data_IF_300437459342
#
_entry.id   IF_300437459342
#
_cell.length_a   1.000
_cell.length_b   1.000
_cell.length_c   1.000
_cell.angle_alpha   90.00
_cell.angle_beta   90.00
_cell.angle_gamma   90.00
#
_symmetry.space_group_name_H-M   'P 1'
#
loop_
_entity.id
_entity.type
_entity.pdbx_description
1 polymer ?
#
# COMPACT_ATOMS: atom_id res chain seq x y z
N UNK A 1 -34.49 -20.25 -31.57
CA UNK A 1 -35.83 -20.65 -30.51
C UNK A 1 -35.72 -20.34 -29.35
N UNK A 2 -36.43 -18.95 -28.80
CA UNK A 2 -37.41 -18.75 -27.73
C UNK A 2 -36.84 -19.23 -26.48
N UNK A 3 -36.90 -18.76 -25.12
CA UNK A 3 -38.31 -17.71 -24.70
C UNK A 3 -37.42 -17.15 -23.68
N UNK A 4 -37.92 -15.87 -23.70
CA UNK A 4 -37.68 -14.74 -22.20
C UNK A 4 -38.86 -15.21 -21.65
N UNK A 5 -38.68 -14.59 -20.14
CA UNK A 5 -39.31 -14.92 -19.24
C UNK A 5 -39.15 -12.99 -18.00
N UNK A 6 -39.55 -12.18 -18.70
CA UNK A 6 -39.53 -11.17 -17.79
C UNK A 6 -40.56 -11.30 -16.50
N UNK A 7 -40.07 -10.77 -15.21
CA UNK A 7 -41.47 -10.45 -14.21
C UNK A 7 -41.24 -9.75 -13.70
N UNK A 8 -42.57 -8.14 -13.54
CA UNK A 8 -42.56 -7.75 -13.01
C UNK A 8 -43.37 -8.05 -12.16
N UNK A 9 -43.45 -7.07 -10.95
CA UNK A 9 -43.94 -7.01 -9.84
C UNK A 9 -44.08 -5.79 -8.63
N UNK A 10 -44.10 -4.24 -9.30
CA UNK A 10 -45.63 -4.13 -8.76
C UNK A 10 -45.52 -3.28 -7.48
N UNK A 11 -45.74 -2.08 -7.33
CA UNK A 11 -45.73 -0.81 -6.52
C UNK A 11 -47.06 -1.49 -5.38
N UNK A 12 -46.27 -1.54 -4.10
CA UNK A 12 -47.75 -0.30 -3.37
C UNK A 12 -47.25 0.54 -2.24
N UNK A 13 -47.70 1.55 -2.32
CA UNK A 13 -47.90 2.62 -1.58
C UNK A 13 -49.19 2.61 -0.82
N UNK A 14 -48.81 2.96 0.59
CA UNK A 14 -50.08 3.31 1.05
C UNK A 14 -49.62 4.70 2.32
N UNK A 15 -50.15 5.93 2.15
CA UNK A 15 -49.95 6.43 2.89
C UNK A 15 -51.05 6.32 3.78
N UNK A 16 -50.60 7.10 5.29
CA UNK A 16 -51.30 7.18 6.45
C UNK A 16 -50.91 8.24 7.59
N UNK A 17 -51.84 9.47 7.27
CA UNK A 17 -52.03 10.51 8.03
C UNK A 17 -52.72 10.32 9.12
N UNK A 18 -52.28 11.02 10.16
CA UNK A 18 -53.18 11.46 11.72
C UNK A 18 -52.70 11.80 12.63
N UNK A 19 -52.56 13.24 13.09
CA UNK A 19 -52.69 14.53 13.79
C UNK A 19 -52.69 14.01 14.94
N UNK A 20 -52.24 14.45 15.92
CA UNK A 20 -52.61 14.59 17.80
C UNK A 20 -51.98 15.44 18.62
N UNK A 21 -52.79 16.86 18.63
CA UNK A 21 -52.30 17.90 19.39
C UNK A 21 -52.69 17.13 20.84
N UNK A 22 -51.60 17.77 21.99
CA UNK A 22 -52.04 17.86 23.29
C UNK A 22 -50.80 18.60 24.18
N UNK A 23 -51.17 20.02 24.63
CA UNK A 23 -50.72 20.61 25.49
C UNK A 23 -50.79 20.17 27.24
N UNK A 24 -50.21 20.46 27.94
CA UNK A 24 -50.21 21.09 29.77
C UNK A 24 -49.03 20.74 30.03
N UNK A 25 -48.57 21.68 30.33
CA UNK A 25 -48.34 22.43 32.04
C UNK A 25 -47.28 21.50 33.03
N UNK A 26 -46.61 22.54 33.62
CA UNK A 26 -45.70 22.51 34.81
C UNK A 26 -46.64 22.84 36.09
N UNK A 27 -46.33 22.40 37.65
CA UNK A 27 -46.13 23.37 38.10
C UNK A 27 -44.70 22.69 38.75
N UNK A 28 -44.36 24.67 39.20
CA UNK A 28 -43.42 24.99 40.43
C UNK A 28 -43.66 24.36 41.80
N UNK A 29 -42.94 23.65 42.55
CA UNK A 29 -43.03 24.51 43.96
C UNK A 29 -41.91 24.55 44.72
N UNK A 30 -41.71 25.99 44.93
CA UNK A 30 -40.47 26.56 46.34
C UNK A 30 -40.46 25.77 47.67
N UNK A 31 -39.59 26.04 48.49
CA UNK A 31 -39.68 26.28 49.92
C UNK A 31 -38.77 25.32 50.71
N UNK A 32 -37.96 25.34 51.28
CA UNK A 32 -37.37 26.81 52.13
C UNK A 32 -36.29 26.47 53.04
N UNK A 33 -35.54 27.14 53.37
CA UNK A 33 -34.13 27.56 54.28
C UNK A 33 -34.22 26.67 55.57
N UNK A 34 -33.17 26.24 56.56
CA UNK A 34 -32.85 25.88 57.39
C UNK A 34 -31.44 26.71 57.85
N UNK A 35 -30.85 26.94 57.49
CA UNK A 35 -28.91 27.22 58.54
C UNK A 35 -29.10 26.60 59.93
N UNK A 36 -27.58 26.49 60.37
CA UNK A 36 -27.42 26.62 61.60
C UNK A 36 -26.03 25.83 61.69
N UNK A 37 -25.06 26.75 61.67
CA UNK A 37 -23.87 26.96 62.98
C UNK A 37 -22.80 26.39 63.15
N UNK A 38 -21.39 26.12 63.03
CA UNK A 38 -20.63 26.47 62.87
C UNK A 38 -19.92 25.45 63.77
N UNK A 39 -18.42 24.20 63.65
CA UNK A 39 -17.60 23.79 64.65
C UNK A 39 -16.12 24.17 63.17
N UNK A 40 -15.57 25.27 63.92
CA UNK A 40 -14.07 25.08 62.96
C UNK A 40 -12.84 23.95 63.84
N UNK A 41 -12.49 23.25 62.83
CA UNK A 41 -11.53 22.17 63.59
C UNK A 41 -10.59 22.32 62.40
N UNK A 42 -8.97 23.29 62.78
CA UNK A 42 -7.82 24.14 62.01
C UNK A 42 -7.20 21.87 62.01
N UNK A 43 -7.11 21.57 60.99
CA UNK A 43 -6.61 20.40 60.73
C UNK A 43 -5.20 21.21 59.67
N UNK A 44 -4.08 21.16 59.75
CA UNK A 44 -2.88 21.75 58.71
C UNK A 44 -2.62 20.81 57.92
N UNK A 45 -3.03 20.42 56.46
CA UNK A 45 -2.43 19.75 55.52
C UNK A 45 -1.53 19.58 55.12
N UNK A 46 -0.41 18.85 54.97
CA UNK A 46 0.58 18.26 54.57
C UNK A 46 0.46 18.24 53.69
N UNK A 47 0.65 19.03 52.30
CA UNK A 47 0.72 18.68 50.53
C UNK A 47 1.60 17.83 50.58
N UNK A 48 1.54 16.45 50.20
CA UNK A 48 1.70 15.96 49.50
C UNK A 48 2.50 15.86 48.29
N UNK A 49 3.52 15.83 47.22
CA UNK A 49 3.47 16.03 45.94
C UNK A 49 2.53 15.41 45.05
N UNK A 50 2.05 15.98 44.25
CA UNK A 50 0.68 15.50 43.32
C UNK A 50 2.25 14.94 42.08
N UNK A 51 2.93 13.71 42.11
CA UNK A 51 2.70 13.18 40.91
C UNK A 51 2.60 13.24 39.98
N UNK A 52 2.45 14.03 38.79
CA UNK A 52 1.84 14.10 37.83
C UNK A 52 2.12 13.05 37.03
N UNK A 53 0.98 11.95 37.13
CA UNK A 53 1.50 10.52 36.45
C UNK A 53 1.40 11.34 34.52
N UNK A 54 2.30 10.84 34.20
CA UNK A 54 2.49 10.74 32.61
C UNK A 54 0.94 10.11 32.34
N UNK A 55 0.34 10.50 31.20
CA UNK A 55 -0.87 10.19 30.45
C UNK A 55 -0.69 8.72 30.21
N UNK A 56 -1.56 7.71 31.07
CA UNK A 56 -1.68 6.32 30.29
C UNK A 56 -1.53 6.73 29.35
N UNK A 57 -0.80 5.67 28.60
CA UNK A 57 -0.72 5.44 27.72
C UNK A 57 -2.06 4.54 26.96
N UNK A 58 -2.95 5.14 25.80
CA UNK A 58 -4.17 4.71 25.55
C UNK A 58 -3.63 3.68 24.24
N UNK A 59 -3.85 2.49 25.17
CA UNK A 59 -3.46 1.12 24.15
C UNK A 59 -4.41 1.19 22.49
N UNK A 60 -3.60 1.57 21.80
CA UNK A 60 -4.76 2.23 20.30
C UNK A 60 -4.47 1.01 19.52
N UNK A 61 -5.11 0.09 19.43
CA UNK A 61 -4.98 -1.15 18.25
C UNK A 61 -5.25 -0.53 17.19
N UNK A 62 -4.03 -0.84 16.30
CA UNK A 62 -3.69 -0.57 15.07
C UNK A 62 -4.60 -1.53 13.89
N UNK A 63 -5.42 -1.51 12.88
CA UNK A 63 -6.01 -1.90 12.13
C UNK A 63 -5.03 -2.24 10.71
N UNK A 64 -4.61 -2.78 9.98
CA UNK A 64 -3.23 -2.70 9.43
C UNK A 64 -3.88 -3.88 7.68
N UNK A 65 -3.39 -3.01 6.69
CA UNK A 65 -4.04 -3.53 5.12
C UNK A 65 -3.04 -3.49 4.58
N UNK A 66 -2.81 -5.05 4.01
CA UNK A 66 -1.99 -5.57 3.16
C UNK A 66 -2.54 -6.11 1.81
N UNK A 67 -1.54 -5.94 0.59
CA UNK A 67 -1.96 -6.50 -0.45
C UNK A 67 -0.75 -7.78 -0.20
N UNK A 68 -1.47 -9.10 -1.71
CA UNK A 68 -0.27 -10.15 -1.57
C UNK A 68 0.82 -9.73 -2.26
N UNK A 69 2.06 -10.31 -2.84
CA UNK A 69 3.05 -9.82 -2.92
C UNK A 69 4.26 -9.14 -2.26
N UNK A 70 4.80 -8.60 -3.22
CA UNK A 70 6.29 -7.89 -2.48
C UNK A 70 5.41 -6.34 -1.56
N UNK A 71 4.19 -5.61 -1.74
CA UNK A 71 3.59 -4.78 -0.53
C UNK A 71 3.55 -5.48 0.62
N UNK A 72 3.20 -6.85 1.25
CA UNK A 72 2.49 -7.74 2.08
C UNK A 72 3.89 -8.27 2.58
N UNK A 73 5.10 -8.26 2.06
CA UNK A 73 6.24 -8.94 2.58
C UNK A 73 7.11 -8.62 3.80
N UNK A 74 6.85 -7.24 3.72
CA UNK A 74 7.92 -6.58 4.57
C UNK A 74 6.89 -6.34 5.62
N UNK A 75 5.74 -6.70 5.99
CA UNK A 75 4.97 -6.77 6.99
C UNK A 75 4.99 -8.27 8.06
N UNK A 76 5.21 -9.36 7.48
CA UNK A 76 5.11 -10.39 7.58
C UNK A 76 5.75 -10.85 9.11
N UNK A 77 6.26 -9.69 9.88
CA UNK A 77 6.77 -9.99 11.42
C UNK A 77 5.50 -9.24 12.06
N UNK A 78 5.06 -8.10 11.65
CA UNK A 78 4.23 -7.38 12.58
C UNK A 78 2.66 -8.77 12.50
N UNK A 79 2.56 -9.17 11.59
CA UNK A 79 1.54 -10.02 11.19
C UNK A 79 1.80 -11.30 12.48
N UNK A 80 2.84 -11.78 12.08
CA UNK A 80 3.08 -12.92 13.23
C UNK A 80 3.45 -12.62 14.47
N UNK A 81 3.47 -11.27 14.95
CA UNK A 81 3.54 -10.24 16.05
C UNK A 81 2.06 -10.26 16.32
N UNK A 82 1.08 -10.05 15.80
CA UNK A 82 -0.45 -10.01 15.94
C UNK A 82 -0.83 -11.27 16.30
N UNK A 83 -0.35 -12.47 15.52
CA UNK A 83 -0.88 -13.69 15.80
C UNK A 83 -0.29 -14.40 17.32
N UNK A 84 0.87 -14.24 17.61
CA UNK A 84 1.90 -14.62 18.75
C UNK A 84 1.20 -13.75 20.26
N UNK A 85 0.85 -12.84 19.95
CA UNK A 85 0.57 -11.42 20.72
C UNK A 85 -0.76 -10.51 20.88
N UNK A 86 -2.35 -11.24 21.25
CA UNK A 86 -3.08 -10.59 20.97
C UNK A 86 -3.13 -8.83 21.52
N UNK A 87 -2.05 -8.70 22.63
CA UNK A 87 -1.94 -7.05 23.17
C UNK A 87 -0.90 -6.68 22.70
N UNK A 88 -0.55 -6.88 21.11
CA UNK A 88 0.11 -6.54 20.47
C UNK A 88 0.13 -5.46 20.00
N UNK A 89 -1.11 -4.73 19.93
CA UNK A 89 -1.84 -3.41 19.24
C UNK A 89 -1.74 -3.32 17.90
N UNK A 90 -2.05 -4.38 17.20
CA UNK A 90 -1.72 -4.79 16.17
C UNK A 90 -3.13 -5.95 15.24
N UNK A 91 -3.90 -5.65 14.39
CA UNK A 91 -4.88 -6.60 13.69
C UNK A 91 -3.99 -6.23 12.45
N UNK A 92 -4.98 -7.22 11.70
CA UNK A 92 -4.04 -6.89 10.14
C UNK A 92 -5.38 -8.26 9.08
N UNK A 93 -5.53 -7.37 7.92
CA UNK A 93 -6.33 -7.43 6.68
C UNK A 93 -5.56 -8.02 6.27
N UNK A 94 -4.94 -9.15 4.98
CA UNK A 94 -4.38 -9.61 3.42
C UNK A 94 -5.80 -9.58 2.20
N UNK A 95 -5.34 -8.76 1.49
CA UNK A 95 -6.26 -9.05 0.14
C UNK A 95 -5.34 -9.28 -0.97
N UNK A 96 -6.44 -9.40 -1.99
CA UNK A 96 -5.44 -9.52 -3.41
C UNK A 96 -5.49 -8.68 -4.38
N UNK A 97 -5.73 -7.59 -4.02
CA UNK A 97 -5.82 -6.63 -4.91
C UNK A 97 -6.38 -5.12 -3.71
N UNK A 98 -5.63 -3.80 -4.84
CA UNK A 98 -5.80 -2.84 -3.69
C UNK A 98 -7.64 -2.25 -3.64
N UNK A 99 -7.89 -2.14 -4.64
CA UNK A 99 -9.79 -2.05 -4.81
C UNK A 99 -10.57 -2.87 -3.26
N UNK A 100 -9.85 -3.58 -3.05
CA UNK A 100 -10.23 -4.46 -1.87
C UNK A 100 -10.27 -3.70 -0.58
N UNK A 101 -8.80 -3.12 -0.06
CA UNK A 101 -8.31 -3.12 0.80
C UNK A 101 -9.26 -1.02 0.75
N UNK A 102 -9.11 -0.08 -0.41
CA UNK A 102 -9.52 1.09 -0.13
C UNK A 102 -10.52 1.77 0.27
N UNK A 103 -12.15 0.56 0.40
CA UNK A 103 -12.85 0.94 0.72
C UNK A 103 -13.14 0.60 2.30
N UNK A 104 -12.12 -0.21 3.00
CA UNK A 104 -12.00 -0.46 4.36
C UNK A 104 -11.00 0.53 4.93
N UNK A 105 -10.41 1.08 4.53
CA UNK A 105 -9.87 2.81 4.80
C UNK A 105 -10.42 3.15 4.91
N UNK A 106 -11.19 3.95 3.66
CA UNK A 106 -12.29 4.90 3.82
C UNK A 106 -13.28 4.91 4.71
N UNK A 107 -13.36 3.99 5.30
CA UNK A 107 -14.74 3.60 6.10
C UNK A 107 -13.82 3.61 7.55
N UNK A 108 -12.99 3.45 7.81
CA UNK A 108 -12.08 3.08 9.03
C UNK A 108 -11.64 2.25 9.62
N UNK A 109 -12.35 1.01 8.73
CA UNK A 109 -11.97 -0.67 9.41
C UNK A 109 -10.78 -0.54 9.31
N UNK A 110 -9.71 0.04 8.45
CA UNK A 110 -8.31 0.29 8.15
C UNK A 110 -7.60 1.34 8.97
N UNK A 111 -6.76 1.38 9.36
CA UNK A 111 -6.26 2.71 9.92
C UNK A 111 -4.75 2.44 9.02
N UNK A 112 -4.23 1.97 8.48
CA UNK A 112 -2.95 1.79 7.89
C UNK A 112 -3.10 0.63 7.10
N UNK A 113 -2.67 1.12 6.17
CA UNK A 113 -2.32 0.12 4.83
C UNK A 113 -0.97 0.47 3.71
N UNK A 114 -0.74 -0.99 3.06
CA UNK A 114 0.16 -0.49 2.03
C UNK A 114 -0.82 -1.30 0.31
N UNK A 115 -0.35 0.08 -0.18
CA UNK A 115 -0.69 -0.33 -1.65
C UNK A 115 -0.05 0.64 -2.57
N UNK A 116 0.04 0.43 -3.81
CA UNK A 116 0.66 0.97 -5.31
C UNK A 116 0.58 2.50 -4.63
N UNK A 117 2.28 2.95 -5.44
CA UNK A 117 2.34 4.83 -4.74
C UNK A 117 1.52 5.45 -5.70
N UNK A 118 1.07 5.44 -7.06
CA UNK A 118 0.29 5.93 -8.11
C UNK A 118 -1.47 6.10 -7.23
N UNK A 119 -1.30 4.70 -6.92
CA UNK A 119 -3.03 4.91 -6.17
C UNK A 119 -3.40 5.40 -5.24
N UNK A 120 -1.71 5.48 -4.15
CA UNK A 120 -2.05 6.71 -3.07
C UNK A 120 -2.18 7.88 -3.55
N UNK A 121 -1.46 8.73 -3.86
CA UNK A 121 -1.76 9.87 -5.06
C UNK A 121 -2.94 9.91 -5.66
N UNK A 122 -3.96 9.11 -6.21
CA UNK A 122 -5.25 9.12 -6.82
C UNK A 122 -6.08 8.78 -5.66
N UNK A 123 -5.68 8.40 -4.20
CA UNK A 123 -6.71 8.54 -3.42
C UNK A 123 -6.59 9.65 -2.05
N UNK A 124 -5.50 10.40 -2.36
CA UNK A 124 -5.19 12.01 -1.48
C UNK A 124 -6.03 12.52 -2.52
N UNK A 125 -6.30 13.15 -3.91
CA UNK A 125 -6.39 13.93 -4.74
C UNK A 125 -8.41 13.46 -4.48
N UNK A 126 -8.67 12.13 -4.71
CA UNK A 126 -10.42 11.91 -4.95
C UNK A 126 -10.71 12.31 -3.26
N UNK A 127 -10.04 11.44 -2.46
CA UNK A 127 -10.59 12.28 -1.06
C UNK A 127 -10.50 14.18 -0.08
N UNK A 128 -9.44 14.37 -0.87
CA UNK A 128 -8.96 15.66 -0.83
C UNK A 128 -8.04 15.59 0.52
N UNK A 129 -7.07 15.13 0.61
CA UNK A 129 -6.17 14.78 1.56
C UNK A 129 -6.74 14.20 2.98
N UNK A 130 -7.19 13.46 3.02
CA UNK A 130 -7.61 12.44 3.99
C UNK A 130 -6.89 11.43 4.16
N UNK A 131 -6.32 10.89 3.20
CA UNK A 131 -4.99 10.13 3.45
C UNK A 131 -3.57 10.67 3.37
N UNK A 132 -2.50 9.89 4.17
CA UNK A 132 -1.10 10.56 4.49
C UNK A 132 -0.37 9.38 4.06
N UNK A 133 0.66 9.42 3.22
CA UNK A 133 2.05 8.61 3.46
C UNK A 133 2.69 8.46 4.23
N UNK A 134 3.35 7.65 4.82
CA UNK A 134 3.83 7.13 5.80
C UNK A 134 5.23 6.85 5.83
N UNK A 135 5.29 5.98 4.67
CA UNK A 135 6.67 5.45 4.26
C UNK A 135 6.50 4.44 2.60
N UNK A 136 7.90 4.99 1.81
CA UNK A 136 7.79 4.16 0.65
C UNK A 136 8.06 2.27 1.48
N UNK A 137 7.77 1.40 1.20
CA UNK A 137 7.72 0.70 0.85
C UNK A 137 8.33 -0.68 0.48
N UNK A 138 8.80 -0.86 -0.88
CA UNK A 138 8.74 -1.32 -1.87
C UNK A 138 9.14 -0.18 -2.93
N UNK A 139 10.45 -0.48 -3.56
CA UNK A 139 10.90 0.28 -4.65
C UNK A 139 10.60 -0.30 -5.83
N UNK A 140 11.37 -0.23 -7.13
CA UNK A 140 11.17 -1.09 -8.22
C UNK A 140 11.07 -2.32 -8.38
N UNK A 141 10.25 -2.99 -8.91
CA UNK A 141 10.43 -4.66 -8.85
C UNK A 141 10.03 -5.52 -10.21
N UNK A 142 10.30 -4.51 -10.92
CA UNK A 142 10.01 -4.60 -13.01
C UNK A 142 11.40 -5.34 -13.12
N UNK A 143 11.87 -6.12 -13.75
CA UNK A 143 12.89 -6.80 -14.25
C UNK A 143 12.24 -7.26 -16.06
N UNK A 144 13.56 -7.01 -16.80
CA UNK A 144 13.99 -7.78 -17.67
C UNK A 144 14.22 -9.32 -18.11
N UNK A 145 13.47 -9.94 -18.63
CA UNK A 145 14.29 -11.59 -18.18
C UNK A 145 14.35 -11.94 -19.71
N UNK A 146 15.44 -13.03 -20.05
CA UNK A 146 15.68 -13.61 -21.22
C UNK A 146 15.53 -14.95 -21.42
N UNK A 147 14.79 -15.48 -21.75
CA UNK A 147 15.16 -17.11 -22.53
C UNK A 147 15.76 -17.41 -23.60
N UNK A 148 16.61 -18.66 -23.26
CA UNK A 148 17.32 -19.25 -24.96
C UNK A 148 18.17 -17.99 -25.35
N UNK A 149 18.54 -16.92 -24.78
CA UNK A 149 19.51 -15.91 -25.68
C UNK A 149 20.50 -15.52 -24.14
N UNK A 150 21.23 -14.56 -24.90
CA UNK A 150 22.03 -13.86 -24.01
C UNK A 150 22.07 -12.35 -24.75
N UNK A 151 20.99 -12.10 -25.49
CA UNK A 151 21.19 -10.54 -26.16
C UNK A 151 20.66 -9.74 -25.80
N UNK A 152 20.37 -9.49 -24.58
CA UNK A 152 20.20 -7.75 -24.16
C UNK A 152 21.05 -7.69 -22.76
N UNK A 153 21.71 -6.67 -22.67
CA UNK A 153 22.74 -6.00 -21.82
C UNK A 153 22.48 -4.77 -21.12
N UNK A 154 22.15 -4.02 -22.33
CA UNK A 154 21.53 -2.61 -21.94
C UNK A 154 20.17 -2.54 -22.02
N UNK A 155 19.72 -1.18 -22.21
CA UNK A 155 18.37 -0.87 -22.40
C UNK A 155 18.13 -0.77 -23.76
N UNK A 156 19.77 -0.24 -24.79
CA UNK A 156 19.69 0.17 -26.24
C UNK A 156 19.40 -1.24 -26.83
N UNK A 157 19.84 -2.55 -26.06
CA UNK A 157 19.86 -3.91 -26.83
C UNK A 157 18.21 -4.27 -26.96
N UNK A 158 17.29 -3.37 -26.30
CA UNK A 158 15.66 -3.69 -26.72
C UNK A 158 15.48 -3.35 -27.93
N UNK A 159 16.11 -2.47 -28.96
CA UNK A 159 15.70 -2.15 -30.10
C UNK A 159 15.76 -2.75 -31.23
N UNK A 160 14.46 -3.00 -31.76
CA UNK A 160 13.78 -3.93 -32.99
C UNK A 160 13.48 -5.39 -32.49
N UNK A 161 13.51 -5.56 -31.00
CA UNK A 161 13.19 -6.64 -30.36
C UNK A 161 11.61 -6.94 -29.30
N UNK A 162 11.17 -7.70 -29.56
CA UNK A 162 9.80 -8.53 -29.24
C UNK A 162 9.58 -8.86 -27.31
N UNK A 163 9.45 -7.40 -27.00
CA UNK A 163 9.33 -7.73 -25.68
C UNK A 163 7.61 -8.11 -25.16
N UNK A 164 7.63 -8.89 -24.75
CA UNK A 164 6.10 -9.92 -23.92
C UNK A 164 6.49 -8.76 -22.58
N UNK A 165 5.42 -8.21 -21.99
CA UNK A 165 4.95 -7.53 -20.71
C UNK A 165 3.59 -7.97 -20.17
N UNK A 166 3.00 -7.11 -18.86
CA UNK A 166 1.95 -7.22 -18.16
C UNK A 166 1.87 -5.33 -18.10
N UNK A 167 0.90 -5.42 -17.63
CA UNK A 167 -0.05 -3.87 -16.78
C UNK A 167 0.28 -2.97 -18.00
N UNK A 168 -0.35 -2.92 -18.98
CA UNK A 168 -0.48 -1.86 -20.03
C UNK A 168 -1.75 -0.99 -19.41
N UNK A 169 -1.75 0.02 -19.74
CA UNK A 169 -2.31 1.17 -18.70
C UNK A 169 -1.87 1.27 -17.62
N UNK A 170 -0.95 1.00 -17.25
CA UNK A 170 -0.75 1.27 -15.46
C UNK A 170 0.71 1.40 -14.84
N UNK A 171 0.92 1.73 -14.07
CA UNK A 171 2.52 1.82 -13.41
C UNK A 171 3.34 0.67 -14.48
N UNK A 172 3.56 -0.39 -14.23
CA UNK A 172 4.40 -1.26 -15.27
C UNK A 172 4.91 -0.54 -16.83
N UNK A 173 3.57 -0.27 -17.28
CA UNK A 173 4.02 -0.02 -18.85
C UNK A 173 4.73 1.95 -18.55
N UNK A 174 4.23 3.04 -17.71
CA UNK A 174 4.63 4.18 -17.59
C UNK A 174 6.34 4.11 -17.39
N UNK A 175 6.80 2.75 -16.13
CA UNK A 175 8.49 2.67 -15.56
C UNK A 175 8.88 2.59 -16.88
N UNK A 176 8.58 1.52 -18.04
CA UNK A 176 8.95 0.90 -18.77
C UNK A 176 9.70 2.27 -20.11
N UNK A 177 8.19 2.79 -20.13
CA UNK A 177 8.22 4.02 -21.52
C UNK A 177 9.28 5.03 -20.67
N UNK A 178 9.25 5.66 -19.33
CA UNK A 178 10.06 6.25 -18.87
C UNK A 178 11.65 5.87 -19.03
N UNK A 179 12.16 4.58 -18.91
CA UNK A 179 13.17 4.23 -19.24
C UNK A 179 13.30 3.78 -20.75
N UNK A 180 12.96 3.40 -21.26
CA UNK A 180 13.23 3.63 -23.05
C UNK A 180 12.91 4.92 -23.03
N UNK A 181 12.75 5.89 -23.31
CA UNK A 181 12.19 7.06 -23.50
C UNK A 181 14.19 7.93 -23.15
N UNK A 182 14.13 7.70 -21.83
CA UNK A 182 15.54 8.34 -21.30
C UNK A 182 16.77 8.00 -22.00
N UNK A 183 16.68 6.64 -22.12
CA UNK A 183 17.60 5.84 -23.39
C UNK A 183 17.66 5.92 -24.43
N UNK A 184 16.74 6.89 -25.05
CA UNK A 184 16.45 7.47 -26.42
C UNK A 184 15.90 6.30 -27.08
N UNK A 185 15.00 5.91 -26.62
CA UNK A 185 13.86 4.44 -27.47
C UNK A 185 12.52 5.29 -27.59
N UNK A 186 11.86 5.20 -28.22
CA UNK A 186 10.45 5.17 -28.24
C UNK A 186 10.08 3.64 -28.29
N UNK A 187 9.24 3.44 -27.43
CA UNK A 187 8.37 2.20 -27.07
C UNK A 187 7.42 1.44 -27.86
N UNK A 188 6.63 2.75 -28.62
CA UNK A 188 5.70 2.45 -29.99
C UNK A 188 6.74 1.94 -31.54
N UNK A 189 7.87 3.19 -31.47
CA UNK A 189 8.68 2.53 -32.73
C UNK A 189 9.61 1.60 -32.74
N UNK A 190 11.00 1.32 -31.58
CA UNK A 190 11.63 0.59 -31.45
C UNK A 190 11.65 -0.54 -31.01
N UNK A 191 10.36 -0.86 -30.45
CA UNK A 191 10.03 -2.04 -30.05
C UNK A 191 8.78 -2.68 -30.05
N UNK A 192 8.70 -3.94 -30.20
CA UNK A 192 7.31 -4.49 -30.62
C UNK A 192 6.92 -5.06 -28.90
N UNK A 193 5.96 -4.19 -28.15
CA UNK A 193 5.47 -4.74 -27.14
C UNK A 193 4.17 -5.62 -27.36
N UNK A 194 4.18 -6.75 -26.54
CA UNK A 194 3.04 -7.65 -26.73
C UNK A 194 2.79 -7.72 -25.41
N UNK A 195 1.63 -6.76 -24.93
CA UNK A 195 1.04 -6.58 -23.69
C UNK A 195 0.23 -8.44 -23.60
N UNK A 196 0.29 -9.05 -22.46
CA UNK A 196 -0.92 -9.97 -21.78
C UNK A 196 -1.42 -9.21 -20.62
N UNK A 197 -2.13 -10.40 -19.88
CA UNK A 197 -3.04 -10.05 -19.17
C UNK A 197 -2.52 -10.17 -17.84
N UNK A 198 -1.66 -11.19 -18.04
CA UNK A 198 -1.79 -11.97 -16.75
C UNK A 198 0.03 -12.32 -16.78
N UNK A 199 0.97 -12.14 -15.70
CA UNK A 199 2.37 -12.47 -15.95
C UNK A 199 2.26 -14.30 -16.23
N UNK A 200 1.52 -15.22 -16.07
CA UNK A 200 1.46 -16.47 -15.93
C UNK A 200 1.50 -16.57 -17.47
N UNK A 201 0.77 -15.48 -18.64
CA UNK A 201 0.42 -16.00 -19.66
C UNK A 201 1.89 -15.27 -20.63
N UNK A 202 2.69 -14.66 -19.70
CA UNK A 202 4.02 -14.72 -20.90
C UNK A 202 4.89 -15.57 -20.39
N UNK A 203 5.01 -16.15 -19.27
CA UNK A 203 6.03 -17.52 -19.17
C UNK A 203 5.61 -18.32 -20.18
N UNK A 204 4.28 -18.80 -20.34
CA UNK A 204 3.96 -19.75 -21.31
C UNK A 204 3.71 -19.33 -22.52
N UNK A 205 3.92 -18.13 -22.94
CA UNK A 205 4.20 -17.96 -24.00
C UNK A 205 6.02 -18.09 -24.50
N UNK A 206 7.27 -17.85 -23.47
CA UNK A 206 8.08 -17.45 -23.68
C UNK A 206 8.75 -19.20 -23.46
N UNK A 207 7.61 -20.01 -23.15
CA UNK A 207 8.30 -21.35 -23.07
C UNK A 207 7.46 -22.15 -24.17
N UNK A 208 6.57 -21.81 -24.87
CA UNK A 208 5.83 -22.22 -26.09
C UNK A 208 7.04 -21.94 -27.41
N UNK A 209 7.41 -20.77 -27.11
CA UNK A 209 8.93 -20.24 -28.37
C UNK A 209 9.81 -21.16 -28.09
N UNK A 210 10.39 -21.45 -26.29
CA UNK A 210 11.61 -22.01 -26.95
C UNK A 210 12.44 -20.51 -26.37
N UNK A 211 12.48 -19.34 -26.61
CA UNK A 211 13.24 -18.01 -26.31
C UNK A 211 12.43 -16.78 -26.33
N UNK A 212 12.95 -15.83 -26.06
CA UNK A 212 12.16 -14.68 -25.75
C UNK A 212 12.56 -13.52 -24.73
N UNK A 213 12.14 -12.37 -24.76
CA UNK A 213 12.66 -11.29 -23.86
C UNK A 213 11.21 -10.97 -23.23
N UNK A 214 10.76 -10.86 -21.55
CA UNK A 214 9.75 -10.49 -20.99
C UNK A 214 10.32 -9.18 -19.92
N UNK A 215 9.32 -8.73 -19.50
CA UNK A 215 9.10 -7.65 -18.59
C UNK A 215 8.38 -8.12 -17.32
N UNK A 216 8.56 -8.85 -16.43
CA UNK A 216 8.06 -9.27 -15.26
C UNK A 216 8.21 -8.59 -14.18
N UNK A 217 7.44 -8.39 -13.17
CA UNK A 217 7.68 -7.78 -11.99
C UNK A 217 7.85 -8.90 -10.68
N UNK A 218 8.47 -9.13 -9.32
CA UNK A 218 8.61 -9.87 -8.70
C UNK A 218 7.08 -10.25 -7.76
N UNK A 219 7.11 -11.51 -7.70
CA UNK A 219 7.38 -12.29 -7.29
C UNK A 219 7.76 -13.61 -8.80
N UNK A 220 7.33 -12.99 -10.02
CA UNK A 220 6.91 -13.81 -11.09
C UNK A 220 8.32 -13.73 -12.01
N UNK A 221 8.91 -12.98 -12.08
CA UNK A 221 10.21 -13.07 -12.46
C UNK A 221 11.35 -14.29 -11.93
N UNK A 222 11.15 -14.63 -10.55
CA UNK A 222 11.53 -15.78 -9.88
C UNK A 222 10.74 -16.74 -10.12
N UNK A 223 9.79 -16.93 -10.17
CA UNK A 223 8.60 -18.55 -10.79
C UNK A 223 9.35 -18.55 -12.21
N UNK A 224 9.45 -17.30 -13.18
CA UNK A 224 9.51 -17.69 -14.32
C UNK A 224 11.07 -18.64 -14.59
N UNK A 225 12.28 -18.17 -13.79
CA UNK A 225 12.96 -18.66 -13.60
C UNK A 225 13.45 -19.77 -13.11
N UNK A 226 12.42 -20.34 -12.03
CA UNK A 226 12.06 -21.52 -11.18
C UNK A 226 11.32 -22.61 -13.02
N UNK A 227 10.12 -22.07 -13.19
CA UNK A 227 9.89 -23.13 -14.29
C UNK A 227 10.94 -23.25 -15.74
N UNK A 228 11.06 -22.12 -16.32
CA UNK A 228 11.87 -21.92 -17.37
C UNK A 228 13.38 -22.34 -17.32
N UNK A 229 13.98 -22.66 -15.97
CA UNK A 229 15.57 -23.59 -15.95
C UNK A 229 16.25 -22.54 -16.22
N UNK A 230 17.76 -23.18 -16.15
CA UNK A 230 18.40 -22.46 -16.87
C UNK A 230 18.84 -21.74 -18.07
N UNK A 231 18.16 -22.08 -18.54
CA UNK A 231 17.62 -21.09 -20.13
C UNK A 231 17.16 -19.52 -19.38
N UNK A 232 16.64 -19.35 -18.45
CA UNK A 232 16.41 -17.89 -18.22
C UNK A 232 17.02 -17.54 -17.18
N UNK A 233 17.32 -16.03 -17.52
CA UNK A 233 17.80 -15.08 -16.52
C UNK A 233 17.54 -13.56 -16.75
N UNK A 234 17.59 -13.08 -15.83
CA UNK A 234 17.24 -11.66 -15.41
C UNK A 234 18.47 -11.07 -16.29
N UNK A 235 18.19 -9.83 -17.57
CA UNK A 235 18.98 -9.27 -18.26
C UNK A 235 19.03 -7.89 -17.39
N UNK A 236 18.22 -7.42 -17.20
CA UNK A 236 17.74 -5.86 -16.57
C UNK A 236 16.88 -5.62 -15.22
N UNK A 237 17.58 -4.93 -14.58
CA UNK A 237 16.48 -4.47 -13.09
C UNK A 237 15.69 -3.13 -13.94
N UNK A 238 14.62 -3.16 -14.34
CA UNK A 238 14.34 -1.40 -14.62
C UNK A 238 14.51 -0.68 -13.40
N UNK A 239 14.58 -0.73 -12.27
CA UNK A 239 15.25 0.11 -10.78
C UNK A 239 16.34 0.63 -11.03
N UNK A 240 17.06 -0.43 -11.19
CA UNK A 240 18.77 0.19 -11.50
C UNK A 240 19.22 0.71 -12.88
N UNK A 241 18.14 0.50 -14.14
CA UNK A 241 18.12 1.31 -15.31
C UNK A 241 17.78 2.54 -15.42
N UNK A 242 16.62 3.06 -14.08
CA UNK A 242 16.11 3.91 -13.78
C UNK A 242 17.09 5.46 -12.40
N UNK A 243 17.71 4.47 -11.68
CA UNK A 243 18.84 4.75 -10.92
C UNK A 243 19.83 5.83 -11.66
N UNK A 244 20.30 4.85 -13.09
CA UNK A 244 21.64 5.63 -13.90
C UNK A 244 20.96 6.73 -14.59
N UNK A 245 19.64 7.28 -14.67
CA UNK A 245 19.24 8.05 -15.22
C UNK A 245 19.67 9.26 -14.11
N UNK A 246 20.00 8.95 -12.81
CA UNK A 246 19.81 10.77 -12.26
C UNK A 246 18.44 11.19 -11.54
N UNK A 247 18.84 12.28 -11.10
CA UNK A 247 17.94 13.24 -11.19
C UNK A 247 17.34 13.20 -9.51
N UNK A 248 17.50 12.13 -8.72
CA UNK A 248 17.03 11.78 -7.42
C UNK A 248 15.60 11.10 -7.15
N UNK A 249 14.94 10.87 -7.90
CA UNK A 249 13.80 10.04 -8.07
C UNK A 249 14.51 8.52 -7.51
N UNK A 250 13.35 7.80 -7.03
CA UNK A 250 13.69 6.82 -6.85
C UNK A 250 12.07 6.20 -7.25
N UNK A 251 12.27 4.64 -8.38
CA UNK A 251 11.46 3.85 -8.79
C UNK A 251 10.94 2.94 -7.53
N UNK A 252 9.47 3.63 -7.47
CA UNK A 252 8.69 3.53 -6.21
C UNK A 252 7.71 2.63 -6.66
N UNK A 253 7.10 1.50 -6.33
CA UNK A 253 6.31 0.38 -6.33
C UNK A 253 4.98 0.91 -5.26
N UNK A 254 5.33 0.78 -4.06
CA UNK A 254 4.35 1.01 -3.21
C UNK A 254 4.77 1.64 -1.60
N UNK A 255 4.09 2.30 -1.19
CA UNK A 255 4.18 3.39 -0.39
C UNK A 255 2.72 2.57 0.94
N UNK A 256 3.34 2.34 2.35
CA UNK A 256 2.42 3.03 2.94
C UNK A 256 1.44 4.06 3.43
N UNK A 257 0.24 3.93 3.57
CA UNK A 257 -0.65 4.84 3.40
C UNK A 257 -1.56 4.75 4.55
N UNK A 258 -1.79 5.80 5.38
CA UNK A 258 -2.40 5.96 6.25
C UNK A 258 -3.96 6.95 6.58
N UNK A 259 -4.91 6.56 7.04
CA UNK A 259 -6.21 7.75 7.08
C UNK A 259 -5.25 8.82 7.97
N UNK A 260 -5.91 10.13 7.22
CA UNK A 260 -5.16 11.48 7.76
C UNK A 260 -5.35 11.58 9.28
N UNK A 261 -6.92 11.07 9.75
CA UNK A 261 -7.58 11.57 10.83
C UNK A 261 -7.03 10.47 12.08
N UNK A 262 -6.59 9.54 11.73
CA UNK A 262 -5.76 8.37 12.53
C UNK A 262 -4.40 9.18 12.55
N UNK A 263 -3.84 9.60 11.86
CA UNK A 263 -2.18 10.06 12.18
C UNK A 263 -2.21 11.36 12.95
N UNK A 264 -3.26 12.18 12.95
CA UNK A 264 -3.81 13.57 13.87
C UNK A 264 -3.98 12.60 15.39
N UNK A 265 -4.84 11.67 15.36
CA UNK A 265 -5.72 11.62 16.30
C UNK A 265 -4.47 10.75 17.17
N UNK A 266 -3.43 10.06 16.76
CA UNK A 266 -2.98 8.88 17.26
C UNK A 266 -1.09 8.88 17.16
N UNK A 267 -1.09 10.20 16.87
CA UNK A 267 0.69 10.11 16.73
C UNK A 267 1.84 8.80 17.30
N UNK A 268 1.61 9.10 18.19
CA UNK A 268 2.68 8.17 19.09
C UNK A 268 2.64 6.52 17.87
N UNK A 269 1.21 6.20 17.96
CA UNK A 269 0.85 4.87 17.36
C UNK A 269 1.61 4.77 16.30
N UNK A 270 1.31 5.75 15.32
CA UNK A 270 2.03 6.13 14.07
C UNK A 270 3.61 5.27 14.20
N UNK A 271 4.16 6.79 15.26
CA UNK A 271 5.62 6.25 15.50
C UNK A 271 6.12 5.13 15.77
N UNK A 272 5.34 4.41 16.56
CA UNK A 272 5.81 2.95 16.98
C UNK A 272 5.59 1.62 15.36
N UNK A 273 4.28 2.10 14.92
CA UNK A 273 3.98 1.17 14.23
C UNK A 273 4.84 1.69 12.84
N UNK A 274 6.18 2.72 12.83
CA UNK A 274 6.54 2.98 11.51
C UNK A 274 8.15 2.60 11.55
N UNK A 275 8.79 2.33 13.25
CA UNK A 275 9.69 1.56 14.17
C UNK A 275 9.63 0.31 13.81
N UNK A 276 8.15 -0.34 14.16
CA UNK A 276 7.90 -2.16 14.27
C UNK A 276 7.82 -2.08 13.00
N UNK A 277 7.84 -1.38 11.64
CA UNK A 277 7.85 -1.69 10.43
C UNK A 277 8.72 -1.66 9.90
N UNK A 278 10.08 -0.89 10.25
CA UNK A 278 10.93 -0.62 10.00
C UNK A 278 12.20 -1.88 10.27
N UNK A 279 11.69 -2.08 11.32
CA UNK A 279 12.43 -3.99 12.45
C UNK A 279 12.05 -4.98 11.20
N UNK A 280 10.97 -4.80 11.15
CA UNK A 280 10.12 -5.93 10.31
C UNK A 280 10.79 -6.12 9.02
N UNK A 281 11.05 -4.90 8.34
CA UNK A 281 11.30 -5.06 6.95
C UNK A 281 12.94 -5.49 6.55
N UNK A 282 13.53 -4.63 8.12
CA UNK A 282 15.12 -5.14 8.30
C UNK A 282 15.22 -6.71 7.93
N UNK A 283 14.34 -7.44 9.16
CA UNK A 283 14.70 -8.77 9.51
C UNK A 283 14.49 -9.24 8.65
N UNK A 284 13.25 -9.29 7.25
CA UNK A 284 12.64 -9.79 6.20
C UNK A 284 14.22 -9.90 5.47
N UNK A 285 14.83 -8.66 5.46
CA UNK A 285 16.03 -8.68 4.09
C UNK A 285 17.11 -9.43 4.63
N UNK A 286 17.03 -9.85 5.85
CA UNK A 286 18.46 -10.51 6.47
C UNK A 286 18.42 -11.33 6.53
N UNK A 287 16.65 -12.48 6.83
CA UNK A 287 16.32 -14.28 6.82
C UNK A 287 15.09 -14.04 5.76
N UNK A 288 15.78 -14.24 4.85
CA UNK A 288 14.54 -14.34 3.50
C UNK A 288 14.45 -15.46 3.50
N UNK A 289 14.93 -16.99 4.34
CA UNK A 289 14.65 -18.08 3.98
C UNK A 289 13.54 -18.29 4.84
N UNK A 290 12.85 -17.64 6.48
CA UNK A 290 12.44 -17.51 7.52
C UNK A 290 11.19 -16.94 6.89
N UNK A 291 11.38 -15.21 6.63
CA UNK A 291 10.44 -13.90 6.06
C UNK A 291 9.88 -15.21 4.84
N UNK A 292 10.35 -15.84 3.99
CA UNK A 292 9.68 -16.37 2.92
C UNK A 292 8.63 -17.92 3.60
N UNK A 293 8.69 -18.62 4.87
CA UNK A 293 8.50 -19.12 5.45
C UNK A 293 6.86 -18.71 5.75
N UNK A 294 7.16 -17.34 6.49
CA UNK A 294 5.82 -16.94 7.09
C UNK A 294 5.27 -15.90 5.60
N UNK A 295 5.69 -15.50 4.52
CA UNK A 295 4.90 -15.47 3.01
C UNK A 295 3.80 -16.60 3.35
N UNK A 296 4.25 -17.93 3.13
CA UNK A 296 4.02 -18.84 3.04
C UNK A 296 2.59 -19.00 3.52
N UNK A 297 2.68 -18.39 5.32
CA UNK A 297 1.64 -19.21 5.88
C UNK A 297 0.83 -17.87 6.34
N UNK A 298 0.86 -17.00 5.76
CA UNK A 298 0.41 -15.69 5.67
C UNK A 298 -0.74 -15.75 4.08
N UNK A 299 -0.01 -16.49 3.33
CA UNK A 299 -0.43 -16.83 1.78
C UNK A 299 -0.52 -15.62 0.82
N UNK A 300 0.48 -14.88 1.23
CA UNK A 300 0.97 -13.87 0.54
C UNK A 300 2.02 -14.33 -1.31
N UNK A 301 2.93 -15.32 -1.02
CA UNK A 301 3.30 -15.52 -1.95
C UNK A 301 3.63 -17.25 -1.50
N UNK A 302 3.69 -18.29 -2.32
CA UNK A 302 4.61 -19.54 -1.86
C UNK A 302 5.78 -19.62 -1.34
N UNK A 303 5.66 -20.16 0.34
CA UNK A 303 7.48 -20.10 0.53
C UNK A 303 8.72 -19.84 -0.42
N UNK A 304 8.81 -21.26 -1.22
CA UNK A 304 9.69 -21.49 -1.92
C UNK A 304 10.04 -20.24 -2.81
N UNK A 305 9.29 -19.22 -3.36
CA UNK A 305 8.92 -19.10 -4.51
C UNK A 305 9.30 -17.39 -3.88
N UNK A 306 8.98 -17.27 -2.47
CA UNK A 306 9.01 -15.92 -1.82
C UNK A 306 11.08 -15.99 -0.95
N UNK A 307 11.11 -17.09 -0.53
CA UNK A 307 12.38 -17.09 0.22
C UNK A 307 13.52 -16.57 -1.16
N UNK A 308 13.22 -16.89 -2.40
CA UNK A 308 14.04 -16.05 -3.45
C UNK A 308 13.89 -15.25 -4.59
N UNK A 309 12.55 -14.67 -3.98
CA UNK A 309 12.20 -13.71 -4.58
C UNK A 309 12.87 -12.56 -3.42
N UNK A 310 12.48 -12.75 -2.07
CA UNK A 310 12.79 -11.45 -1.29
C UNK A 310 14.03 -10.79 -1.47
N UNK A 311 15.33 -10.98 -1.64
CA UNK A 311 16.15 -10.27 -2.13
C UNK A 311 16.13 -9.43 -3.53
N UNK A 312 15.28 -9.52 -4.37
CA UNK A 312 14.79 -8.79 -5.56
C UNK A 312 13.66 -8.02 -5.33
N UNK A 313 12.94 -8.20 -4.34
CA UNK A 313 11.98 -7.59 -3.94
C UNK A 313 11.75 -5.87 -3.33
N UNK A 314 12.98 -5.33 -3.56
CA UNK A 314 13.44 -3.79 -3.14
C UNK A 314 12.56 -3.25 -1.87
N UNK A 315 12.49 -4.25 -0.85
CA UNK A 315 11.91 -3.43 0.56
C UNK A 315 12.59 -3.23 1.36
N UNK A 316 11.94 -2.05 1.53
CA UNK A 316 12.61 -0.84 2.07
C UNK A 316 11.47 -0.08 3.51
N UNK A 317 12.07 1.02 3.94
CA UNK A 317 11.14 1.44 5.14
C UNK A 317 11.90 3.20 4.66
N UNK A 318 11.69 3.62 4.04
CA UNK A 318 12.08 5.27 3.50
C UNK A 318 10.37 6.24 4.05
N UNK A 319 10.90 6.90 5.31
CA UNK A 319 10.16 8.04 5.59
C UNK A 319 10.63 9.30 5.22
N UNK A 320 9.82 10.41 5.87
CA UNK A 320 9.97 11.93 5.77
C UNK A 320 10.76 12.14 4.41
N UNK A 321 11.39 13.32 4.98
CA UNK A 321 12.04 13.89 3.81
C UNK A 321 12.47 13.00 2.11
N UNK A 322 13.09 11.84 3.05
CA UNK A 322 13.73 10.71 1.39
C UNK A 322 12.63 9.95 1.16
N UNK A 323 11.43 9.83 1.81
CA UNK A 323 9.94 9.36 1.62
C UNK A 323 9.52 10.93 -0.15
N UNK A 324 9.74 12.02 0.71
CA UNK A 324 8.65 12.74 -0.28
C UNK A 324 9.43 13.27 -1.65
N UNK A 325 11.42 12.93 -1.54
CA UNK A 325 11.79 12.93 -3.04
C UNK A 325 11.61 11.60 -3.56
N UNK A 326 11.43 10.50 -3.32
CA UNK A 326 11.35 9.02 -3.84
C UNK A 326 10.21 9.28 -4.47
N UNK A 327 8.95 9.31 -3.37
CA UNK A 327 8.05 9.15 -3.51
C UNK A 327 7.14 10.46 -4.78
N UNK A 328 7.56 11.81 -4.66
CA UNK A 328 7.18 12.69 -5.37
C UNK A 328 7.94 12.19 -6.98
N UNK A 329 9.90 12.31 -6.41
CA UNK A 329 9.70 12.58 -7.85
C UNK A 329 9.22 11.43 -9.21
N UNK A 330 9.02 9.87 -8.47
CA UNK A 330 8.60 9.09 -9.32
C UNK A 330 6.79 9.62 -9.28
N UNK A 331 5.93 9.98 -8.82
CA UNK A 331 4.77 11.09 -9.22
C UNK A 331 4.99 11.93 -10.37
N UNK A 332 6.10 12.67 -9.82
CA UNK A 332 5.62 13.62 -11.15
C UNK A 332 6.23 13.04 -12.37
N UNK A 333 6.78 12.04 -12.65
CA UNK A 333 7.34 11.01 -14.00
C UNK A 333 6.27 10.43 -14.39
N UNK A 334 5.15 9.86 -13.92
CA UNK A 334 4.18 9.46 -13.98
C UNK A 334 3.13 10.21 -14.25
N UNK A 335 2.74 11.41 -13.86
CA UNK A 335 2.26 12.66 -13.90
C UNK A 335 2.50 12.55 -15.73
N UNK A 336 3.89 13.17 -15.86
CA UNK A 336 3.76 13.43 -17.55
C UNK A 336 4.06 12.45 -18.08
N UNK A 337 3.89 11.30 -17.97
CA UNK A 337 2.87 9.92 -18.83
C UNK A 337 1.39 10.02 -18.80
N UNK A 338 1.28 10.48 -17.59
CA UNK A 338 -0.46 10.16 -17.58
C UNK A 338 -0.97 10.57 -16.40
N UNK A 339 -1.54 12.32 -16.70
CA UNK A 339 -1.63 12.54 -15.08
C UNK A 339 -2.87 11.83 -14.54
N UNK A 340 -4.27 10.99 -15.45
CA UNK A 340 -5.02 10.19 -14.38
C UNK A 340 -4.24 9.16 -13.73
N UNK A 341 -3.35 8.72 -13.87
CA UNK A 341 -2.05 7.80 -13.10
C UNK A 341 -1.88 7.98 -11.26
N UNK A 342 -2.20 9.51 -11.60
CA UNK A 342 -1.64 10.10 -10.28
C UNK A 342 -3.13 10.80 -9.68
N UNK A 343 -4.11 11.23 -10.12
CA UNK A 343 -5.68 11.36 -9.91
C UNK A 343 -5.44 12.88 -10.59
N UNK A 344 -5.02 13.37 -11.38
CA UNK A 344 -4.85 14.30 -12.24
C UNK A 344 -3.62 15.79 -11.97
N UNK A 345 -2.97 15.46 -10.27
CA UNK A 345 -2.30 16.32 -10.29
C UNK A 345 -1.60 15.55 -9.14
N UNK A 346 -0.20 16.46 -8.59
CA UNK A 346 0.41 16.10 -7.83
C UNK A 346 -0.31 16.13 -6.15
N UNK A 347 -0.05 15.45 -4.83
CA UNK A 347 -0.27 15.52 -4.04
C UNK A 347 0.59 17.08 -2.89
N UNK A 348 -0.27 17.22 -2.44
CA UNK A 348 0.40 18.33 -1.50
C UNK A 348 1.44 17.98 -0.39
N UNK A 349 2.15 18.75 0.06
CA UNK A 349 3.27 19.10 0.92
C UNK A 349 2.58 17.87 1.91
N UNK A 350 1.60 18.19 2.63
CA UNK A 350 0.47 17.73 3.85
C UNK A 350 0.32 16.17 3.62
N UNK A 351 0.42 15.96 2.34
CA UNK A 351 0.48 14.12 1.90
C UNK A 351 1.65 13.54 2.53
N UNK A 352 2.96 14.09 3.10
CA UNK A 352 3.95 13.21 3.23
C UNK A 352 4.32 13.57 4.60
N UNK A 353 4.25 12.82 5.29
CA UNK A 353 4.40 12.38 7.11
C UNK A 353 5.68 12.56 7.34
N UNK A 354 6.03 13.70 7.92
CA UNK A 354 7.51 14.19 8.86
C UNK A 354 8.41 14.41 7.49
N UNK A 355 7.58 15.15 6.79
CA UNK A 355 8.57 15.39 5.36
C UNK A 355 8.21 17.38 5.25
#
# INVERSE_FOLDING_TARGET
MKKWIACMCLLSLTLGLLAGCGTASAPETTVETTAETTVETTVEATTAPETTGAPAEEHVTVCLGAMTGPTGMGMVKLFETADENPDSGYTYSIKGAADELTPLLLQGELDIVSVPANLASVLYNKTQGKVTALAVNVLGVLYIGEYGGETVKTVEDLKGKTLYATGKGSTPEYFLRYVLSENGLDADKDLDIQWKSEPSEVVATLNAQGQGIAMLPQPYVTAAGAQLGEGFHVALSISEEWEKLGGGSLCTTACILARTEFVEAHPQAVEAFLKDFEESVTWVNENPDQAGDLCGTFSIVKAPIAKKAIPQCNLVCITGAQMKAALGGCLEVLLGQNPAAVGGSLPGDDFYYGA
#
